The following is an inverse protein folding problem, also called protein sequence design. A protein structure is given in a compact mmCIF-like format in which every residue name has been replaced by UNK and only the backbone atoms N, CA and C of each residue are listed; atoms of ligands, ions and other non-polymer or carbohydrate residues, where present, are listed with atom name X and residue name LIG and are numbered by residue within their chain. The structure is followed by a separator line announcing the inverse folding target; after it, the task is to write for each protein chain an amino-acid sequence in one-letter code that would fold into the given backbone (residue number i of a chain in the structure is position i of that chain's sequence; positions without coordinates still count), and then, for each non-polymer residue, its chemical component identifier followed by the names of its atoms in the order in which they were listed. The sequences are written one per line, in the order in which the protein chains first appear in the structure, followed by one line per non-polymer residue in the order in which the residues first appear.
data_IF_936803935469
#
_entry.id   IF_936803935469
#
_cell.length_a   1.000
_cell.length_b   1.000
_cell.length_c   1.000
_cell.angle_alpha   90.00
_cell.angle_beta   90.00
_cell.angle_gamma   90.00
#
_symmetry.space_group_name_H-M   'P 1'
#
loop_
_entity.id
_entity.type
_entity.pdbx_description
1 polymer ?
#
# COMPACT_ATOMS: atom_id res chain seq x y z
N UNK A 1 -26.38 -44.08 3.88
CA UNK A 1 -26.72 -43.24 4.44
C UNK A 1 -26.31 -42.92 5.42
N UNK A 2 -24.74 -42.20 5.02
CA UNK A 2 -23.71 -41.58 6.27
C UNK A 2 -24.01 -40.22 6.53
N UNK A 3 -24.83 -40.39 7.59
CA UNK A 3 -25.36 -38.61 8.37
C UNK A 3 -24.13 -38.92 9.41
N UNK A 4 -23.25 -39.08 9.18
CA UNK A 4 -21.92 -38.69 10.39
C UNK A 4 -22.20 -37.29 10.87
N UNK A 5 -22.63 -37.09 12.00
CA UNK A 5 -22.89 -36.16 12.89
C UNK A 5 -21.51 -34.80 12.99
N UNK A 6 -21.39 -33.66 11.64
CA UNK A 6 -21.38 -32.62 11.62
C UNK A 6 -21.35 -32.31 13.07
N UNK A 7 -20.67 -32.79 14.02
CA UNK A 7 -20.81 -31.91 15.51
C UNK A 7 -20.33 -30.46 14.92
N UNK A 8 -21.35 -29.44 15.09
CA UNK A 8 -20.83 -28.17 14.72
C UNK A 8 -19.42 -27.79 15.63
N UNK A 9 -18.26 -27.85 15.60
CA UNK A 9 -16.91 -27.83 16.27
C UNK A 9 -17.20 -26.27 16.49
N UNK A 10 -17.61 -25.56 17.53
CA UNK A 10 -17.85 -24.34 17.51
C UNK A 10 -16.16 -23.61 18.04
N UNK A 11 -15.59 -23.60 17.37
CA UNK A 11 -13.85 -23.90 17.76
C UNK A 11 -13.16 -24.13 16.87
N UNK A 12 -12.98 -24.30 15.77
CA UNK A 12 -12.22 -24.37 14.49
C UNK A 12 -11.20 -23.16 15.04
N UNK A 13 -10.11 -23.21 15.06
CA UNK A 13 -8.94 -22.39 15.11
C UNK A 13 -8.85 -21.31 13.90
N UNK A 14 -9.47 -21.98 12.49
CA UNK A 14 -9.58 -20.99 11.44
C UNK A 14 -10.47 -19.61 11.89
N UNK A 15 -11.58 -20.14 12.19
CA UNK A 15 -12.66 -18.99 12.85
C UNK A 15 -12.26 -18.23 13.17
N UNK A 16 -11.52 -18.18 14.78
CA UNK A 16 -10.81 -17.47 15.17
C UNK A 16 -10.18 -16.60 14.99
N UNK A 17 -8.91 -17.34 13.59
CA UNK A 17 -8.07 -16.31 13.16
C UNK A 17 -8.78 -15.11 12.45
N UNK A 18 -10.10 -15.85 11.41
CA UNK A 18 -11.07 -14.98 10.49
C UNK A 18 -11.24 -13.62 11.14
N UNK A 19 -11.82 -13.75 12.20
CA UNK A 19 -12.54 -12.98 12.98
C UNK A 19 -11.23 -11.75 14.06
N UNK A 20 -10.39 -12.55 13.98
CA UNK A 20 -8.88 -11.56 14.76
C UNK A 20 -8.66 -11.00 13.89
N UNK A 21 -7.93 -11.67 12.41
CA UNK A 21 -7.77 -10.70 11.28
C UNK A 21 -8.63 -9.66 10.89
N UNK A 22 -9.91 -9.79 10.65
CA UNK A 22 -11.00 -8.42 10.42
C UNK A 22 -10.90 -7.42 11.54
N UNK A 23 -10.90 -7.79 12.90
CA UNK A 23 -11.06 -7.23 13.65
C UNK A 23 -9.69 -5.95 13.92
N UNK A 24 -8.38 -7.09 13.52
CA UNK A 24 -6.92 -6.10 13.95
C UNK A 24 -6.59 -5.35 12.77
N UNK A 25 -7.21 -5.62 11.15
CA UNK A 25 -7.28 -4.79 10.10
C UNK A 25 -7.98 -3.33 10.33
N UNK A 26 -9.04 -3.78 10.77
CA UNK A 26 -10.66 -2.20 10.87
C UNK A 26 -9.68 -1.06 11.90
N UNK A 27 -9.01 -1.35 12.76
CA UNK A 27 -8.72 0.03 13.26
C UNK A 27 -7.40 0.52 12.44
N UNK A 28 -6.34 0.17 11.97
CA UNK A 28 -5.26 0.77 11.26
C UNK A 28 -5.86 1.25 9.97
N UNK A 29 -6.97 1.03 9.26
CA UNK A 29 -7.58 0.94 8.20
C UNK A 29 -8.30 2.66 8.04
N UNK A 30 -9.12 2.28 9.18
CA UNK A 30 -10.25 3.81 9.77
C UNK A 30 -9.31 4.83 10.21
N UNK A 31 -8.05 4.53 10.93
CA UNK A 31 -6.59 5.39 11.58
C UNK A 31 -6.37 6.19 10.44
N UNK A 32 -5.73 5.44 8.90
CA UNK A 32 -5.52 6.10 7.71
C UNK A 32 -6.36 7.09 7.00
N UNK A 33 -7.84 6.59 7.43
CA UNK A 33 -8.91 7.74 7.00
C UNK A 33 -8.94 8.82 7.62
N UNK A 34 -8.69 8.43 8.97
CA UNK A 34 -9.08 9.92 9.44
C UNK A 34 -7.65 10.94 9.97
N UNK A 35 -6.67 10.41 9.39
CA UNK A 35 -5.69 11.31 9.09
C UNK A 35 -5.79 11.59 8.15
N UNK A 36 -6.04 11.21 6.82
CA UNK A 36 -6.39 11.82 5.69
C UNK A 36 -7.67 13.12 5.32
N UNK A 37 -8.74 13.10 5.92
CA UNK A 37 -9.53 13.46 6.36
C UNK A 37 -9.62 14.72 7.73
N UNK A 38 -8.94 14.24 8.31
CA UNK A 38 -8.46 15.32 9.98
C UNK A 38 -9.23 16.45 10.02
N UNK A 39 -9.35 17.41 8.54
CA UNK A 39 -9.34 19.07 9.08
C UNK A 39 -11.40 18.88 9.51
N UNK A 40 -11.77 17.94 8.35
CA UNK A 40 -13.01 17.60 7.97
C UNK A 40 -13.83 17.34 9.45
N UNK A 41 -12.94 16.15 9.93
CA UNK A 41 -13.35 15.01 11.26
C UNK A 41 -13.57 16.89 12.26
N UNK A 42 -12.25 17.07 12.24
CA UNK A 42 -12.45 18.67 13.33
C UNK A 42 -13.42 19.86 13.04
N UNK A 43 -13.86 20.09 12.09
CA UNK A 43 -14.77 20.75 11.53
C UNK A 43 -16.29 20.27 11.92
N UNK A 44 -16.39 18.93 11.58
CA UNK A 44 -17.44 18.28 11.83
C UNK A 44 -17.61 17.88 13.65
N UNK A 45 -16.53 18.00 14.37
CA UNK A 45 -16.90 17.83 15.98
C UNK A 45 -16.82 16.58 16.35
N UNK A 46 -16.43 15.07 15.41
CA UNK A 46 -16.12 14.14 15.88
C UNK A 46 -14.49 13.57 16.76
N UNK A 47 -14.62 13.23 17.51
CA UNK A 47 -13.18 13.25 18.43
C UNK A 47 -12.54 11.77 17.38
N UNK A 48 -11.85 11.81 16.63
CA UNK A 48 -10.73 10.24 15.90
C UNK A 48 -9.82 10.23 16.86
N UNK A 49 -9.07 9.40 16.71
CA UNK A 49 -7.82 9.40 17.46
C UNK A 49 -6.50 10.30 16.76
N UNK A 50 -6.85 10.67 16.30
CA UNK A 50 -5.21 11.74 15.25
C UNK A 50 -5.66 12.81 16.24
N UNK A 51 -7.32 13.38 16.92
CA UNK A 51 -7.76 14.42 16.96
C UNK A 51 -7.48 14.56 18.47
N UNK A 52 -7.40 13.85 19.16
CA UNK A 52 -7.11 13.33 20.73
C UNK A 52 -5.44 13.32 20.93
N UNK A 53 -4.88 12.28 20.37
CA UNK A 53 -3.48 12.24 20.66
C UNK A 53 -2.63 12.94 19.63
N UNK A 54 -3.17 12.91 18.59
CA UNK A 54 -2.07 13.93 17.42
C UNK A 54 -2.05 12.69 16.19
N UNK A 55 -0.88 13.46 15.23
CA UNK A 55 -0.79 12.46 13.78
C UNK A 55 0.08 11.03 14.04
N UNK A 56 1.23 11.65 15.17
CA UNK A 56 2.60 11.15 15.22
C UNK A 56 1.97 9.67 16.02
N UNK A 57 1.65 9.90 17.67
CA UNK A 57 0.98 8.56 18.37
C UNK A 57 0.42 7.45 17.23
N UNK A 58 -0.57 8.31 16.60
CA UNK A 58 -1.82 7.43 16.02
C UNK A 58 -0.92 6.38 14.60
N UNK A 59 0.14 7.00 13.92
CA UNK A 59 0.84 6.36 13.07
C UNK A 59 2.02 4.83 13.83
N UNK A 60 2.47 5.58 14.79
CA UNK A 60 3.12 4.31 15.93
C UNK A 60 1.96 2.95 16.01
N UNK A 61 0.92 3.87 16.16
CA UNK A 61 -0.09 2.24 16.57
C UNK A 61 -0.44 1.64 15.43
N UNK A 62 -0.67 2.38 14.13
CA UNK A 62 -1.12 1.90 12.84
C UNK A 62 0.23 0.96 12.31
N UNK A 63 1.29 1.44 12.96
CA UNK A 63 2.74 0.08 12.52
C UNK A 63 2.55 -0.88 13.64
N UNK A 64 2.36 -0.69 14.87
CA UNK A 64 2.83 -1.78 15.91
C UNK A 64 1.22 -2.70 14.71
N UNK A 65 0.03 -2.48 14.83
CA UNK A 65 -1.29 -3.09 14.27
C UNK A 65 -0.63 -3.71 13.36
N UNK A 66 -0.14 -3.00 11.99
CA UNK A 66 0.36 -3.95 10.68
C UNK A 66 1.33 -5.18 11.21
N UNK A 67 2.23 -4.78 12.15
CA UNK A 67 3.05 -5.98 12.28
C UNK A 67 2.21 -7.07 13.14
N UNK A 68 1.65 -7.05 14.22
CA UNK A 68 0.70 -7.93 14.67
C UNK A 68 -0.24 -8.47 13.62
N UNK A 69 -0.81 -7.99 12.54
CA UNK A 69 -1.63 -8.05 11.64
C UNK A 69 -0.57 -9.24 10.92
N UNK A 70 0.72 -9.45 10.54
CA UNK A 70 1.90 -9.88 9.88
C UNK A 70 1.53 -11.16 10.54
N UNK A 71 1.91 -11.61 12.04
CA UNK A 71 2.22 -12.69 12.86
C UNK A 71 0.88 -13.54 12.78
N UNK A 72 -0.52 -12.71 12.83
CA UNK A 72 -1.68 -13.61 12.51
C UNK A 72 -2.13 -14.16 11.14
N UNK A 73 -1.21 -13.13 10.12
CA UNK A 73 -1.53 -14.01 8.74
C UNK A 73 -0.77 -14.57 8.65
N UNK A 74 0.69 -15.00 9.24
CA UNK A 74 1.36 -15.72 8.94
C UNK A 74 1.38 -17.01 9.73
N UNK A 75 0.27 -17.22 11.24
CA UNK A 75 -0.32 -18.27 11.32
C UNK A 75 -0.85 -19.06 10.25
N UNK A 76 -0.61 -20.86 10.26
CA UNK A 76 -0.90 -21.38 9.53
C UNK A 76 -2.76 -21.08 9.97
N UNK A 77 -3.74 -20.80 9.22
CA UNK A 77 -5.09 -20.87 8.51
C UNK A 77 -5.52 -22.10 8.77
N UNK A 78 -4.99 -23.17 8.14
CA UNK A 78 -5.21 -24.08 7.34
C UNK A 78 -4.73 -25.18 8.07
N UNK A 79 -4.81 -26.48 8.92
CA UNK A 79 -4.64 -27.99 9.26
C UNK A 79 -3.68 -28.53 8.58
N UNK A 80 -2.37 -28.94 7.94
CA UNK A 80 -2.04 -29.22 6.98
C UNK A 80 -2.35 -30.88 6.62
N UNK A 81 -2.82 -31.36 8.10
CA UNK A 81 -3.63 -32.54 7.79
C UNK A 81 -4.89 -32.70 6.72
N UNK A 82 -5.61 -30.97 7.01
CA UNK A 82 -6.95 -31.53 6.49
C UNK A 82 -6.56 -30.72 4.90
N UNK A 83 -6.25 -29.70 4.43
CA UNK A 83 -6.17 -28.98 3.35
C UNK A 83 -4.77 -29.65 2.34
N UNK A 84 -3.66 -30.49 2.89
CA UNK A 84 -2.31 -31.02 2.27
C UNK A 84 -1.59 -29.59 2.60
N UNK A 85 -0.19 -30.17 2.80
CA UNK A 85 1.54 -29.31 2.92
C UNK A 85 1.10 -28.38 2.48
N UNK A 86 1.16 -29.03 0.90
CA UNK A 86 1.40 -28.25 -0.11
C UNK A 86 1.03 -26.53 0.07
N UNK A 87 -0.66 -27.04 -0.01
CA UNK A 87 -1.51 -25.80 -0.05
C UNK A 87 -1.41 -24.54 1.43
N UNK A 88 -1.29 -25.76 2.18
CA UNK A 88 -0.67 -24.84 3.57
C UNK A 88 0.20 -24.00 3.60
N UNK A 89 1.53 -24.42 2.70
CA UNK A 89 2.81 -23.65 3.10
C UNK A 89 2.78 -22.54 2.08
N UNK A 90 2.00 -22.91 0.66
CA UNK A 90 1.58 -21.71 -0.69
C UNK A 90 0.63 -21.05 -0.35
N UNK A 91 0.13 -21.02 0.46
CA UNK A 91 -0.72 -19.97 1.19
C UNK A 91 0.40 -18.64 2.54
N UNK A 92 0.47 -19.56 3.11
CA UNK A 92 1.69 -18.81 4.30
C UNK A 92 2.76 -17.59 3.68
N UNK A 93 3.15 -18.00 2.59
CA UNK A 93 4.02 -17.84 1.90
C UNK A 93 3.37 -16.65 1.36
N UNK A 94 2.14 -16.30 0.25
CA UNK A 94 1.51 -15.76 -0.06
C UNK A 94 0.91 -14.70 0.72
N UNK A 95 0.70 -14.86 1.99
CA UNK A 95 0.37 -13.89 3.43
C UNK A 95 1.14 -13.02 3.48
N UNK A 96 2.35 -13.75 3.78
CA UNK A 96 3.28 -13.34 4.57
C UNK A 96 4.02 -11.89 3.54
N UNK A 97 4.30 -12.20 2.17
CA UNK A 97 4.57 -11.34 1.11
C UNK A 97 3.42 -10.12 0.96
N UNK A 98 2.11 -10.52 1.09
CA UNK A 98 1.38 -9.71 1.09
C UNK A 98 1.27 -9.00 2.17
N UNK A 99 1.47 -9.22 3.60
CA UNK A 99 1.81 -8.64 4.84
C UNK A 99 2.89 -7.52 5.24
N UNK A 100 4.07 -8.28 4.25
CA UNK A 100 5.37 -7.44 3.83
C UNK A 100 4.71 -6.14 3.32
N UNK A 101 4.31 -6.25 2.31
CA UNK A 101 3.89 -5.32 1.10
C UNK A 101 3.31 -4.20 1.81
N UNK A 102 2.07 -4.32 2.66
CA UNK A 102 1.15 -4.09 3.30
C UNK A 102 1.90 -2.95 4.14
N UNK A 103 2.78 -3.44 5.09
CA UNK A 103 3.69 -3.18 6.22
C UNK A 103 4.51 -1.83 5.67
N UNK A 104 5.10 -1.95 4.49
CA UNK A 104 5.94 -0.91 3.35
C UNK A 104 4.99 0.32 3.34
N UNK A 105 4.26 -0.11 2.91
CA UNK A 105 3.07 1.02 2.77
C UNK A 105 2.51 1.88 4.10
N UNK A 106 2.49 1.47 4.93
CA UNK A 106 1.91 1.90 6.59
C UNK A 106 3.15 2.35 7.02
N UNK A 107 4.82 2.04 6.92
CA UNK A 107 6.00 2.49 7.11
C UNK A 107 6.53 3.73 6.23
N UNK A 108 5.99 3.75 4.80
CA UNK A 108 6.30 4.76 4.13
C UNK A 108 5.36 6.27 4.51
N UNK A 109 4.58 6.34 5.88
CA UNK A 109 3.54 7.33 5.93
C UNK A 109 4.13 7.92 6.58
N UNK A 110 5.26 9.72 5.92
CA UNK A 110 5.48 10.52 6.42
C UNK A 110 4.46 11.42 6.50
N UNK A 111 4.91 11.76 8.20
CA UNK A 111 4.03 12.87 8.73
C UNK A 111 4.29 14.24 8.21
N UNK A 112 5.68 14.44 7.88
CA UNK A 112 6.60 15.45 7.54
C UNK A 112 6.86 15.89 6.61
N UNK A 113 5.74 15.59 5.24
CA UNK A 113 5.67 15.71 3.85
C UNK A 113 4.75 16.89 3.55
N UNK A 114 4.82 17.84 2.66
CA UNK A 114 4.06 18.99 2.79
C UNK A 114 2.99 18.77 2.28
N UNK A 115 1.95 18.99 2.75
CA UNK A 115 0.40 18.94 2.94
C UNK A 115 -0.15 19.48 1.72
N UNK A 116 -1.29 18.67 1.04
CA UNK A 116 -1.74 19.28 0.23
C UNK A 116 -2.40 20.80 0.06
N UNK A 117 -3.09 21.29 -0.88
CA UNK A 117 -3.54 22.73 -1.04
C UNK A 117 -4.84 23.15 -0.11
N UNK A 118 -4.83 21.23 0.40
CA UNK A 118 -6.11 21.66 1.53
C UNK A 118 -6.05 20.73 3.00
N UNK A 119 -4.71 20.71 3.28
CA UNK A 119 -4.33 20.71 4.50
C UNK A 119 -3.75 19.04 4.79
N UNK A 120 -4.50 18.14 3.46
CA UNK A 120 -4.53 16.65 3.44
C UNK A 120 -2.87 16.17 3.43
N UNK A 121 -2.66 14.70 4.03
CA UNK A 121 -1.81 14.01 4.01
C UNK A 121 -1.79 13.05 2.69
N UNK A 122 -1.45 13.29 1.55
CA UNK A 122 -1.84 12.49 0.20
C UNK A 122 -1.05 10.96 0.61
N UNK A 123 -0.36 10.29 1.49
CA UNK A 123 0.05 9.36 1.71
C UNK A 123 -0.88 8.02 2.60
N UNK A 124 -1.25 9.20 3.20
CA UNK A 124 -2.37 8.49 3.90
C UNK A 124 -3.48 7.43 3.33
N UNK A 125 -3.83 8.62 2.41
CA UNK A 125 -5.19 8.16 1.25
C UNK A 125 -4.52 6.90 0.84
N UNK A 126 -3.16 6.86 0.10
CA UNK A 126 -2.48 5.81 -0.50
C UNK A 126 -2.37 4.21 0.20
N UNK A 127 -2.40 4.60 1.54
CA UNK A 127 -1.98 3.53 2.03
C UNK A 127 -3.28 2.57 2.49
N UNK A 128 -4.76 3.96 2.76
CA UNK A 128 -6.19 3.02 2.91
C UNK A 128 -6.42 2.20 1.59
N UNK A 129 -6.26 2.66 0.61
CA UNK A 129 -6.68 1.87 -0.66
C UNK A 129 -5.23 0.70 -0.70
N UNK A 130 -4.47 0.54 -0.77
CA UNK A 130 -3.76 -0.44 -0.73
C UNK A 130 -4.31 -1.66 0.59
N UNK A 131 -4.65 -0.69 2.08
CA UNK A 131 -4.89 -2.08 2.90
C UNK A 131 -6.35 -2.36 2.13
N UNK A 132 -7.28 -1.81 1.25
CA UNK A 132 -8.32 -2.25 1.09
C UNK A 132 -8.03 -3.32 -0.15
N UNK A 133 -7.21 -3.18 -1.16
CA UNK A 133 -6.58 -4.19 -1.68
C UNK A 133 -5.96 -5.22 -1.15
N UNK A 134 -5.13 -5.16 -0.04
CA UNK A 134 -4.84 -6.03 0.58
C UNK A 134 -5.73 -7.37 1.29
N UNK A 135 -6.54 -6.40 1.76
CA UNK A 135 -7.52 -7.95 1.86
C UNK A 135 -8.58 -8.70 1.43
N UNK A 136 -8.64 -7.46 0.18
CA UNK A 136 -9.40 -8.44 -1.44
C UNK A 136 -8.42 -9.51 -2.04
N UNK A 137 -6.87 -9.69 -1.58
CA UNK A 137 -6.13 -10.18 -2.44
C UNK A 137 -5.65 -11.11 -1.65
N UNK A 138 -5.98 -11.15 0.32
CA UNK A 138 -5.87 -12.42 1.28
C UNK A 138 -7.17 -13.47 0.70
N UNK A 139 -8.21 -12.52 0.62
CA UNK A 139 -9.46 -13.74 0.45
C UNK A 139 -9.51 -14.18 -1.03
N UNK A 140 -9.54 -13.60 -1.89
CA UNK A 140 -8.62 -13.90 -3.33
C UNK A 140 -7.82 -15.64 -3.17
N UNK A 141 -6.56 -15.21 -2.59
CA UNK A 141 -5.57 -16.23 -2.72
C UNK A 141 -6.02 -17.35 -1.62
N UNK A 142 -7.04 -16.47 -0.47
CA UNK A 142 -7.47 -18.22 0.20
C UNK A 142 -8.48 -19.04 -1.03
N UNK A 143 -9.51 -18.19 -1.38
CA UNK A 143 -10.38 -19.31 -2.36
C UNK A 143 -9.74 -19.73 -3.69
N UNK A 144 -8.23 -19.40 -4.29
CA UNK A 144 -7.71 -20.26 -5.03
C UNK A 144 -7.15 -21.10 -4.47
N UNK A 145 -6.28 -21.10 -3.50
CA UNK A 145 -5.81 -22.26 -3.02
C UNK A 145 -6.89 -23.39 -2.59
N UNK A 146 -7.86 -22.56 -2.12
CA UNK A 146 -8.90 -23.44 -1.46
C UNK A 146 -9.39 -24.52 -2.97
N UNK A 147 -9.27 -23.84 -3.94
CA UNK A 147 -10.48 -24.56 -5.29
C UNK A 147 -9.52 -25.69 -5.76
N UNK A 148 -7.88 -25.02 -6.12
CA UNK A 148 -6.68 -26.24 -6.57
C UNK A 148 -5.51 -25.37 -6.52
N UNK A 149 -4.26 -25.99 -6.03
CA UNK A 149 -3.41 -25.54 -5.54
C UNK A 149 -2.52 -25.45 -6.85
N UNK A 150 -2.34 -26.24 -7.66
CA UNK A 150 -1.81 -26.08 -9.00
C UNK A 150 -2.20 -24.81 -10.38
N UNK A 151 -3.28 -24.81 -9.79
CA UNK A 151 -3.82 -23.70 -10.58
C UNK A 151 -3.33 -22.32 -10.25
N UNK A 152 -3.44 -22.64 -8.47
CA UNK A 152 -3.11 -21.08 -8.11
C UNK A 152 -1.55 -20.78 -8.00
N UNK A 153 -0.50 -21.63 -8.32
CA UNK A 153 0.73 -21.71 -8.76
C UNK A 153 1.02 -20.95 -10.30
N UNK A 154 0.36 -21.53 -10.98
CA UNK A 154 0.56 -21.05 -12.56
C UNK A 154 -0.26 -19.64 -12.64
N UNK A 155 -1.25 -18.87 -11.76
CA UNK A 155 -1.71 -17.74 -11.50
C UNK A 155 -0.61 -16.83 -11.30
N UNK A 156 -0.09 -17.43 -10.05
CA UNK A 156 1.04 -16.64 -9.42
C UNK A 156 2.16 -16.56 -10.57
N UNK A 157 2.73 -17.79 -10.99
CA UNK A 157 3.80 -17.28 -12.21
C UNK A 157 3.56 -16.50 -13.11
N UNK A 158 2.13 -16.46 -13.51
CA UNK A 158 1.86 -15.64 -14.89
C UNK A 158 1.51 -14.85 -14.29
N UNK A 159 1.24 -14.06 -13.08
CA UNK A 159 0.87 -12.33 -12.49
C UNK A 159 2.45 -12.25 -12.07
N UNK A 160 3.61 -12.64 -11.94
CA UNK A 160 4.87 -12.54 -11.35
C UNK A 160 5.77 -12.47 -12.81
N UNK A 161 5.74 -12.62 -13.72
CA UNK A 161 5.81 -13.15 -15.01
C UNK A 161 5.14 -11.01 -15.75
N UNK A 162 3.88 -11.08 -15.50
CA UNK A 162 3.14 -9.85 -16.18
C UNK A 162 4.29 -8.58 -15.18
N UNK A 163 4.02 -8.78 -13.43
CA UNK A 163 4.70 -7.54 -12.99
C UNK A 163 6.54 -7.61 -13.49
N UNK A 164 6.79 -8.68 -13.88
CA UNK A 164 7.95 -8.44 -14.12
C UNK A 164 8.51 -7.94 -15.60
N UNK A 165 7.52 -8.32 -16.45
CA UNK A 165 7.30 -7.69 -17.76
C UNK A 165 6.98 -6.19 -17.76
N UNK A 166 5.98 -5.46 -16.93
CA UNK A 166 5.77 -4.43 -16.30
C UNK A 166 6.88 -3.38 -15.91
N UNK A 167 7.51 -4.03 -14.80
CA UNK A 167 8.77 -3.57 -14.50
C UNK A 167 10.06 -3.03 -15.42
N UNK A 168 10.17 -4.22 -15.93
CA UNK A 168 10.93 -3.97 -17.51
C UNK A 168 10.73 -3.25 -18.48
N UNK A 169 9.61 -3.07 -18.87
CA UNK A 169 8.73 -2.22 -19.54
C UNK A 169 8.38 -0.62 -18.61
N UNK A 170 8.63 -0.61 -17.49
CA UNK A 170 9.06 0.86 -17.05
C UNK A 170 10.41 1.25 -16.41
N UNK A 171 11.55 0.58 -16.71
CA UNK A 171 12.62 0.58 -16.86
C UNK A 171 13.14 1.08 -18.13
N UNK A 172 12.44 0.59 -19.13
CA UNK A 172 12.49 0.96 -20.95
C UNK A 172 12.29 2.20 -21.01
N UNK A 173 11.34 3.40 -20.52
CA UNK A 173 10.65 4.77 -20.61
C UNK A 173 12.01 5.65 -20.11
N UNK A 174 12.77 6.42 -21.10
CA UNK A 174 13.55 7.45 -20.73
C UNK A 174 13.42 8.16 -20.45
N UNK A 175 13.85 8.81 -18.79
CA UNK A 175 13.10 10.00 -18.18
C UNK A 175 13.13 10.88 -19.18
N UNK A 176 12.32 11.81 -19.77
CA UNK A 176 12.34 12.82 -20.30
C UNK A 176 13.02 13.94 -19.83
N UNK A 177 13.74 14.37 -18.44
CA UNK A 177 13.90 15.16 -17.48
C UNK A 177 15.33 15.12 -17.63
N UNK A 178 15.64 15.30 -18.60
CA UNK A 178 17.80 15.58 -18.97
C UNK A 178 17.68 16.09 -19.78
N UNK A 179 16.80 17.03 -20.04
CA UNK A 179 16.95 17.91 -21.62
C UNK A 179 16.68 19.17 -21.33
N UNK A 180 16.68 19.63 -20.20
CA UNK A 180 16.91 21.31 -19.42
C UNK A 180 18.36 22.09 -18.41
N UNK A 181 18.98 21.06 -18.66
CA UNK A 181 20.44 21.75 -18.25
C UNK A 181 21.61 21.05 -19.16
N UNK A 182 21.63 22.54 -20.19
CA UNK A 182 22.48 22.44 -21.15
C UNK A 182 21.96 24.04 -21.52
N UNK A 183 22.23 25.30 -20.62
CA UNK A 183 22.64 26.62 -21.14
C UNK A 183 24.01 26.79 -20.74
N UNK A 184 24.37 26.71 -21.59
CA UNK A 184 26.66 27.02 -21.69
C UNK A 184 26.26 28.61 -21.39
N UNK A 185 26.88 28.48 -19.88
CA UNK A 185 27.52 30.17 -19.52
C UNK A 185 28.24 30.56 -20.65
N UNK A 186 28.03 31.63 -21.52
CA UNK A 186 29.67 32.31 -21.60
C UNK A 186 29.62 33.62 -21.17
N UNK A 187 30.74 33.78 -20.22
CA UNK A 187 31.39 34.77 -19.91
C UNK A 187 31.71 35.76 -20.85
N UNK A 188 31.81 37.21 -20.68
CA UNK A 188 32.07 38.32 -21.47
C UNK A 188 30.86 38.64 -22.06
N UNK A 189 30.48 40.40 -22.21
CA UNK A 189 31.14 41.33 -21.35
C UNK A 189 30.36 42.28 -21.31
N UNK A 190 30.45 43.35 -20.22
CA UNK A 190 29.84 44.64 -20.33
C UNK A 190 29.66 45.11 -21.81
N UNK A 191 28.68 45.93 -22.22
CA UNK A 191 28.99 47.90 -21.76
C UNK A 191 27.48 48.53 -22.10
N UNK A 192 27.15 49.59 -21.30
CA UNK A 192 26.36 50.02 -20.91
C UNK A 192 26.38 51.33 -22.05
N UNK A 193 25.65 51.76 -23.41
CA UNK A 193 25.75 52.85 -23.89
C UNK A 193 24.81 52.63 -25.16
N UNK A 194 23.74 53.08 -25.29
CA UNK A 194 22.75 53.30 -26.13
C UNK A 194 21.40 54.23 -25.83
N UNK A 195 21.84 55.53 -25.46
CA UNK A 195 21.07 56.42 -25.30
C UNK A 195 20.89 57.46 -26.84
N UNK A 196 19.58 57.32 -27.19
CA UNK A 196 19.26 57.96 -28.42
C UNK A 196 19.08 56.88 -30.03
N UNK A 197 17.81 57.20 -30.17
CA UNK A 197 17.26 56.45 -30.93
C UNK A 197 17.60 55.95 -32.27
N UNK A 198 17.82 54.49 -32.64
CA UNK A 198 17.55 54.23 -33.91
C UNK A 198 17.00 52.12 -33.79
N UNK A 199 16.56 51.75 -34.58
CA UNK A 199 15.56 50.24 -34.75
C UNK A 199 16.38 49.97 -34.65
N UNK A 200 17.29 48.47 -34.11
CA UNK A 200 17.65 47.40 -33.94
C UNK A 200 17.05 46.27 -34.33
N UNK A 201 16.66 46.48 -35.35
CA UNK A 201 15.92 45.15 -36.83
C UNK A 201 17.20 43.70 -36.84
N UNK A 202 16.83 42.69 -36.42
CA UNK A 202 17.55 41.58 -36.85
C UNK A 202 16.43 40.69 -37.18
N UNK A 203 16.65 40.64 -38.87
CA UNK A 203 17.58 39.90 -39.92
C UNK A 203 17.60 39.01 -39.35
N UNK A 204 17.25 38.01 -39.97
CA UNK A 204 17.11 36.50 -40.52
C UNK A 204 18.31 35.54 -39.32
#
# INVERSE_FOLDING_TARGET
MQFQSQSIRFGQPSTWLMFSLIFLWTPPHFWALALYRSDQYKAAGIPMMPWVNGPGPTLTEMRVYALILIGIAAMPWLNPAEVGELSAYLYTLIVLLLGIWYNQSVISIDINQPLDEKGRIPSAARSFYISLSYLALIFISLVSVLFSPELTIMFLVLAMINILSKISRRKSVPSLRQRRIDTPHHPFGWCPSCGGGEKCKKVT
#
